data_IF_432239842885
#
_entry.id   IF_432239842885
#
_cell.length_a   1.000
_cell.length_b   1.000
_cell.length_c   1.000
_cell.angle_alpha   90.00
_cell.angle_beta   90.00
_cell.angle_gamma   90.00
#
_symmetry.space_group_name_H-M   'P 1'
#
loop_
_entity.id
_entity.type
_entity.pdbx_description
1 polymer ?
#
# COMPACT_ATOMS: atom_id res chain seq x y z
N UNK A 1 8.07 -19.35 -31.82
CA UNK A 1 7.55 -18.23 -31.79
C UNK A 1 6.89 -18.24 -30.33
N UNK A 2 6.03 -19.08 -30.23
CA UNK A 2 5.25 -19.36 -28.96
C UNK A 2 6.10 -19.52 -27.70
N UNK A 3 7.39 -20.03 -27.70
CA UNK A 3 7.87 -19.93 -26.24
C UNK A 3 8.75 -18.69 -26.12
N UNK A 4 8.90 -17.96 -27.58
CA UNK A 4 9.25 -16.48 -26.96
C UNK A 4 8.54 -15.41 -26.12
N UNK A 5 7.20 -15.12 -26.84
CA UNK A 5 6.30 -14.66 -26.47
C UNK A 5 5.81 -14.96 -24.99
N UNK A 6 5.82 -15.85 -24.51
CA UNK A 6 5.87 -16.24 -23.27
C UNK A 6 6.42 -16.19 -22.35
N UNK A 7 7.44 -16.42 -22.67
CA UNK A 7 8.63 -15.16 -21.68
C UNK A 7 9.12 -14.15 -21.30
N UNK A 8 8.51 -13.38 -22.81
CA UNK A 8 8.93 -12.18 -22.80
C UNK A 8 7.53 -11.47 -21.91
N UNK A 9 6.02 -12.03 -22.06
CA UNK A 9 5.05 -11.52 -21.58
C UNK A 9 5.44 -12.01 -19.60
N UNK A 10 5.95 -13.26 -19.35
CA UNK A 10 6.40 -13.51 -17.84
C UNK A 10 7.54 -11.83 -17.46
N UNK A 11 8.52 -11.56 -18.41
CA UNK A 11 9.21 -10.49 -17.82
C UNK A 11 8.73 -8.90 -17.73
N UNK A 12 7.53 -9.12 -18.24
CA UNK A 12 6.52 -7.66 -18.40
C UNK A 12 6.23 -7.25 -17.02
N UNK A 13 6.73 -6.10 -15.85
CA UNK A 13 6.14 -5.65 -15.04
C UNK A 13 4.85 -5.21 -15.37
N UNK A 14 3.68 -6.11 -14.66
CA UNK A 14 2.75 -5.66 -14.49
C UNK A 14 2.06 -5.16 -12.99
N UNK A 15 3.00 -5.54 -12.24
CA UNK A 15 2.70 -5.13 -10.60
C UNK A 15 2.74 -3.41 -10.42
N UNK A 16 3.96 -3.03 -11.14
CA UNK A 16 4.47 -1.49 -10.48
C UNK A 16 2.95 -0.89 -10.98
N UNK A 17 2.52 -0.64 -12.23
CA UNK A 17 1.69 0.59 -12.80
C UNK A 17 0.30 0.38 -11.99
N UNK A 18 -0.22 -1.01 -11.02
CA UNK A 18 -0.89 -1.10 -10.65
C UNK A 18 -0.98 -1.00 -9.04
N UNK A 19 0.45 -0.76 -8.53
CA UNK A 19 0.99 -0.20 -6.97
C UNK A 19 1.19 1.30 -7.46
N UNK A 20 1.47 2.04 -7.90
CA UNK A 20 1.37 3.16 -8.43
C UNK A 20 -0.08 3.88 -8.20
N UNK A 21 -1.22 3.32 -9.02
CA UNK A 21 -2.60 3.75 -8.85
C UNK A 21 -2.94 3.40 -7.80
N UNK A 22 -2.38 3.00 -6.56
CA UNK A 22 -2.94 2.35 -5.32
C UNK A 22 -2.52 3.40 -4.70
N UNK A 23 -1.04 3.74 -5.09
CA UNK A 23 -0.26 4.63 -4.04
C UNK A 23 -0.88 5.84 -4.29
N UNK A 24 -1.18 6.56 -5.10
CA UNK A 24 -1.81 7.92 -5.40
C UNK A 24 -2.97 7.99 -5.37
N UNK A 25 -3.59 7.18 -5.13
CA UNK A 25 -5.53 7.08 -4.71
C UNK A 25 -5.09 6.94 -2.94
N UNK A 26 -4.13 6.49 -2.70
CA UNK A 26 -4.16 6.59 -0.88
C UNK A 26 -3.09 7.41 -0.40
N UNK A 27 -2.21 8.30 -1.21
CA UNK A 27 -1.66 9.36 -0.69
C UNK A 27 -2.38 10.28 -1.07
N UNK A 28 -3.60 10.45 -1.85
CA UNK A 28 -4.37 11.51 -1.98
C UNK A 28 -5.62 11.35 -0.83
N UNK A 29 -6.04 10.46 -0.34
CA UNK A 29 -7.13 10.47 0.66
C UNK A 29 -6.44 10.38 2.06
N UNK A 30 -5.19 9.94 2.37
CA UNK A 30 -3.89 10.64 3.27
C UNK A 30 -3.78 11.87 3.30
N UNK A 31 -3.81 12.90 2.58
CA UNK A 31 -3.83 14.05 2.68
C UNK A 31 -5.01 14.77 2.89
N UNK A 32 -5.81 14.33 2.50
CA UNK A 32 -7.49 14.58 2.86
C UNK A 32 -7.35 14.52 4.42
N UNK A 33 -7.09 13.43 5.06
CA UNK A 33 -7.28 12.98 6.61
C UNK A 33 -6.34 13.49 7.72
N UNK A 34 -5.11 13.67 7.01
CA UNK A 34 -4.17 14.54 7.41
C UNK A 34 -4.37 15.73 7.98
N UNK A 35 -4.74 16.53 7.00
CA UNK A 35 -5.70 18.18 6.79
C UNK A 35 -6.67 17.99 8.04
N UNK A 36 -7.78 16.98 8.11
CA UNK A 36 -8.79 17.25 8.74
C UNK A 36 -8.41 16.84 10.21
N UNK A 37 -7.43 15.72 10.62
CA UNK A 37 -6.84 15.60 11.44
C UNK A 37 -6.11 16.99 12.52
N UNK A 38 -5.02 16.61 11.56
CA UNK A 38 -4.07 17.97 11.97
C UNK A 38 -4.47 19.39 11.73
N UNK A 39 -4.91 19.64 10.78
CA UNK A 39 -6.11 21.04 10.54
C UNK A 39 -6.62 21.64 11.84
N UNK A 40 -7.12 20.61 12.93
CA UNK A 40 -8.00 21.05 13.68
C UNK A 40 -7.26 21.09 14.90
N UNK A 41 -6.40 19.80 14.71
CA UNK A 41 -5.27 20.09 16.27
C UNK A 41 -4.60 20.96 16.49
N UNK A 42 -3.42 21.16 15.39
CA UNK A 42 -2.70 22.17 15.26
C UNK A 42 -2.92 23.65 15.24
N UNK A 43 -3.70 23.80 14.07
CA UNK A 43 -3.85 25.37 13.56
C UNK A 43 -5.21 26.04 14.03
N UNK A 44 -6.48 24.87 14.60
CA UNK A 44 -7.80 25.42 14.73
C UNK A 44 -8.21 26.06 14.16
N UNK A 45 -7.83 25.46 12.47
CA UNK A 45 -8.97 26.00 11.47
C UNK A 45 -10.46 25.36 11.70
N UNK A 46 -10.98 26.02 12.02
CA UNK A 46 -12.64 26.32 12.11
C UNK A 46 -12.90 25.63 10.54
N UNK A 47 -12.69 24.20 10.58
CA UNK A 47 -13.30 23.47 9.54
C UNK A 47 -15.01 23.74 9.45
N UNK A 48 -15.93 24.57 8.43
CA UNK A 48 -17.35 24.30 8.55
C UNK A 48 -18.02 23.37 9.40
N UNK A 49 -17.21 22.14 9.32
CA UNK A 49 -18.02 20.66 10.41
C UNK A 49 -17.36 21.26 12.01
N UNK A 50 -18.24 22.12 12.77
CA UNK A 50 -17.75 23.08 14.49
C UNK A 50 -18.34 21.71 15.09
N UNK A 51 -18.48 20.07 14.56
CA UNK A 51 -19.53 18.66 15.41
C UNK A 51 -17.65 18.23 15.53
N UNK A 52 -17.37 18.29 16.63
CA UNK A 52 -16.66 16.61 16.44
C UNK A 52 -17.29 15.40 16.28
N UNK A 53 -18.03 15.05 16.65
CA UNK A 53 -18.86 13.81 15.86
C UNK A 53 -18.92 13.51 14.41
N UNK A 54 -18.91 14.23 13.88
CA UNK A 54 -18.71 14.26 12.32
C UNK A 54 -17.76 14.39 11.62
N UNK A 55 -16.21 15.09 12.54
CA UNK A 55 -14.96 14.76 11.92
C UNK A 55 -14.55 13.46 12.22
N UNK A 56 -15.08 12.71 13.56
CA UNK A 56 -14.59 11.52 13.77
C UNK A 56 -15.12 10.26 12.81
N UNK A 57 -16.58 10.50 12.42
CA UNK A 57 -16.85 9.94 11.26
C UNK A 57 -16.16 10.23 10.03
N UNK A 58 -16.12 11.35 9.60
CA UNK A 58 -14.87 11.46 8.14
C UNK A 58 -13.63 10.76 8.51
N UNK A 59 -13.10 10.64 9.53
CA UNK A 59 -11.85 9.96 9.68
C UNK A 59 -12.09 8.31 9.42
N UNK A 60 -12.82 8.15 10.04
CA UNK A 60 -13.32 6.35 10.19
C UNK A 60 -13.33 6.32 8.62
N UNK A 61 -14.43 6.85 7.80
CA UNK A 61 -14.79 6.61 6.27
C UNK A 61 -13.43 7.03 5.80
N UNK A 62 -12.69 7.87 5.75
CA UNK A 62 -11.57 7.70 5.06
C UNK A 62 -10.54 6.75 5.29
N UNK A 63 -9.95 6.60 6.68
CA UNK A 63 -9.46 5.37 6.97
C UNK A 63 -10.16 3.98 6.09
N UNK A 64 -11.27 3.79 6.31
CA UNK A 64 -11.93 2.42 5.80
C UNK A 64 -11.79 2.58 4.12
N UNK A 65 -11.73 3.68 3.60
CA UNK A 65 -11.37 3.78 2.32
C UNK A 65 -9.85 3.44 1.78
N UNK A 66 -8.86 4.21 2.39
CA UNK A 66 -7.71 3.46 2.51
C UNK A 66 -7.56 2.12 2.71
N UNK A 67 -7.63 1.39 3.56
CA UNK A 67 -7.90 -0.02 3.97
C UNK A 67 -8.62 -0.90 2.65
N UNK A 68 -9.68 -0.38 2.30
CA UNK A 68 -10.09 -1.20 1.56
C UNK A 68 -9.50 -1.11 0.09
N UNK A 69 -8.89 0.21 -0.11
CA UNK A 69 -7.44 0.11 -1.04
C UNK A 69 -6.79 -0.79 -1.26
N UNK A 70 -6.12 -1.08 -0.45
CA UNK A 70 -4.94 -1.81 0.77
C UNK A 70 -5.09 -2.82 0.49
N UNK A 71 -6.18 -3.34 1.12
CA UNK A 71 -7.10 -5.19 1.44
C UNK A 71 -5.98 -5.98 1.11
N UNK A 72 -5.14 -5.81 -0.10
CA UNK A 72 -3.93 -6.94 -0.17
C UNK A 72 -3.74 -7.56 1.03
N UNK A 73 -3.10 -6.28 1.76
CA UNK A 73 -1.99 -6.43 2.83
C UNK A 73 -2.71 -7.23 4.25
N UNK A 74 -3.71 -6.64 4.32
CA UNK A 74 -4.78 -7.82 5.33
C UNK A 74 -5.14 -9.30 4.73
N UNK A 75 -5.15 -9.56 3.77
CA UNK A 75 -5.53 -10.57 3.14
C UNK A 75 -3.99 -11.50 3.19
N UNK A 76 -2.94 -11.13 3.10
CA UNK A 76 -1.71 -11.69 3.20
C UNK A 76 -1.25 -11.88 4.13
N UNK A 77 -1.68 -10.91 5.14
CA UNK A 77 -0.68 -10.78 6.66
C UNK A 77 -1.79 -12.35 7.23
N UNK A 78 -2.92 -11.58 7.19
CA UNK A 78 -4.17 -12.66 8.03
C UNK A 78 -3.51 -14.39 7.45
N UNK A 79 -3.39 -14.52 5.91
CA UNK A 79 -2.92 -15.96 5.25
C UNK A 79 -1.56 -16.42 5.89
N UNK A 80 -0.51 -15.74 6.38
CA UNK A 80 0.67 -15.46 6.79
C UNK A 80 0.69 -16.14 7.93
N UNK A 81 0.00 -15.46 9.36
CA UNK A 81 -0.23 -15.61 10.10
C UNK A 81 -1.25 -17.46 10.49
N UNK A 82 -2.15 -17.55 9.46
CA UNK A 82 -2.42 -18.93 9.92
C UNK A 82 -1.66 -19.83 9.18
N UNK A 83 -0.71 -19.53 8.33
CA UNK A 83 0.11 -20.81 7.94
C UNK A 83 1.23 -20.32 8.94
N UNK A 84 1.27 -20.07 9.73
CA UNK A 84 2.27 -19.96 11.01
C UNK A 84 3.93 -19.45 10.17
N UNK A 85 3.44 -18.93 9.03
CA UNK A 85 4.75 -17.94 8.78
C UNK A 85 4.44 -16.20 8.49
N UNK A 86 4.38 -15.61 9.07
CA UNK A 86 4.44 -14.59 9.35
C UNK A 86 5.19 -13.55 8.35
N UNK A 87 5.09 -12.40 7.99
CA UNK A 87 5.51 -11.99 6.60
C UNK A 87 5.70 -10.42 7.09
N UNK A 88 6.15 -9.25 6.08
CA UNK A 88 5.72 -8.19 6.33
C UNK A 88 4.40 -7.91 6.21
N UNK A 89 3.41 -8.62 5.79
CA UNK A 89 2.59 -8.13 5.57
C UNK A 89 1.77 -8.28 6.53
N UNK A 90 2.18 -9.59 7.44
CA UNK A 90 1.37 -9.65 8.61
C UNK A 90 1.70 -8.23 9.40
N UNK A 91 2.80 -8.47 9.51
CA UNK A 91 2.70 -7.02 10.40
C UNK A 91 2.53 -5.95 9.59
N UNK A 92 2.59 -5.57 9.40
CA UNK A 92 1.32 -4.10 8.48
C UNK A 92 0.42 -4.27 8.97
N UNK A 93 -0.55 -5.56 8.98
CA UNK A 93 -1.83 -5.99 9.02
C UNK A 93 -2.28 -6.01 10.62
N UNK A 94 -1.67 -6.25 11.41
CA UNK A 94 -1.54 -5.98 12.97
C UNK A 94 -1.05 -4.37 13.00
N UNK A 95 -0.25 -3.93 12.74
CA UNK A 95 -0.15 -2.37 13.41
C UNK A 95 -1.23 -1.57 13.10
N UNK A 96 -2.06 -1.73 11.85
CA UNK A 96 -2.94 -0.67 10.85
C UNK A 96 -4.18 -1.48 11.69
N UNK A 97 -4.42 -2.54 11.86
CA UNK A 97 -5.86 -3.19 12.31
C UNK A 97 -5.80 -2.60 13.95
N UNK A 98 -4.94 -2.82 14.74
CA UNK A 98 -4.92 -2.30 15.64
C UNK A 98 -4.84 -0.80 16.15
N UNK A 99 -4.15 0.02 15.50
CA UNK A 99 -4.95 0.79 15.21
C UNK A 99 -6.28 1.57 15.15
N UNK A 100 -6.65 1.23 13.77
CA UNK A 100 -8.37 1.46 13.58
C UNK A 100 -9.37 0.74 14.53
N UNK A 101 -8.85 -0.73 15.15
CA UNK A 101 -9.84 -0.83 16.02
C UNK A 101 -9.97 -0.02 17.75
N UNK A 102 -8.70 0.19 17.84
CA UNK A 102 -8.69 1.32 18.82
C UNK A 102 -9.11 2.76 18.94
N UNK A 103 -8.97 3.31 17.67
CA UNK A 103 -9.46 4.35 17.24
C UNK A 103 -11.44 4.61 17.17
N UNK A 104 -11.69 3.02 16.35
CA UNK A 104 -13.26 2.98 16.47
C UNK A 104 -13.86 2.27 17.58
N UNK A 105 -13.05 1.74 18.84
CA UNK A 105 -13.59 1.80 20.34
C UNK A 105 -13.51 3.30 21.00
N UNK A 106 -12.53 4.23 20.26
CA UNK A 106 -12.76 5.89 21.19
C UNK A 106 -14.17 6.57 20.65
N UNK A 107 -14.20 5.89 19.26
CA UNK A 107 -15.25 6.92 18.54
C UNK A 107 -16.47 5.98 18.79
N UNK A 108 -17.08 5.01 19.04
CA UNK A 108 -17.78 4.24 20.00
C UNK A 108 -17.80 5.15 21.38
N UNK A 109 -17.30 4.84 22.03
CA UNK A 109 -16.79 5.90 23.24
C UNK A 109 -17.23 7.19 23.58
N UNK A 110 -17.03 7.78 22.27
CA UNK A 110 -17.27 9.46 22.57
C UNK A 110 -19.03 9.85 21.81
N UNK A 111 -19.55 8.98 21.75
CA UNK A 111 -20.89 9.10 21.13
C UNK A 111 -21.66 8.26 22.74
N UNK A 112 -21.16 8.27 23.71
CA UNK A 112 -21.81 8.23 25.24
C UNK A 112 -21.03 9.54 25.87
N UNK A 113 -20.54 10.51 25.34
CA UNK A 113 -20.08 11.55 26.57
C UNK A 113 -20.81 12.55 25.29
N UNK A 114 -20.81 13.99 26.30
CA UNK A 114 -21.16 14.94 25.62
C UNK A 114 -19.95 16.04 25.95
N UNK A 115 -20.30 17.00 25.22
CA UNK A 115 -19.29 18.71 25.37
C UNK A 115 -17.92 18.03 25.26
N UNK A 116 -17.37 18.98 26.05
CA UNK A 116 -15.68 19.05 26.29
C UNK A 116 -15.04 17.17 26.40
N UNK A 117 -15.76 16.43 26.43
CA UNK A 117 -14.94 14.93 26.68
C UNK A 117 -14.82 14.35 24.87
N UNK A 118 -15.77 14.78 24.32
CA UNK A 118 -15.94 14.59 22.45
C UNK A 118 -14.94 15.15 22.39
N UNK A 119 -14.52 16.17 22.28
CA UNK A 119 -13.09 16.49 21.75
C UNK A 119 -11.95 15.89 22.39
N UNK A 120 -11.95 15.45 23.67
CA UNK A 120 -10.44 14.86 24.23
C UNK A 120 -10.70 13.58 23.43
N UNK A 121 -11.37 12.90 23.28
CA UNK A 121 -11.43 11.92 22.09
C UNK A 121 -11.05 12.04 20.76
N UNK A 122 -11.50 12.96 20.14
CA UNK A 122 -11.31 13.55 19.30
C UNK A 122 -9.21 13.53 18.91
N UNK A 123 -8.89 13.76 20.05
CA UNK A 123 -7.06 14.04 19.94
C UNK A 123 -6.41 12.89 20.12
N UNK A 124 -7.35 11.70 20.34
CA UNK A 124 -6.67 10.30 21.06
C UNK A 124 -6.84 9.18 19.94
N UNK A 125 -7.03 9.85 18.68
CA UNK A 125 -7.58 9.27 17.31
C UNK A 125 -6.39 8.60 16.97
N UNK A 126 -6.12 7.86 16.34
CA UNK A 126 -5.15 7.27 15.65
C UNK A 126 -5.58 6.34 13.88
N UNK A 127 -6.47 6.73 13.64
CA UNK A 127 -7.10 6.56 12.23
C UNK A 127 -6.13 6.77 11.47
N UNK A 128 -5.52 8.37 11.07
CA UNK A 128 -4.08 8.91 10.45
C UNK A 128 -2.71 7.72 11.14
N UNK A 129 -2.72 7.21 11.73
CA UNK A 129 -1.40 6.37 11.82
C UNK A 129 -1.85 5.29 11.04
N UNK A 130 -2.95 4.70 11.16
CA UNK A 130 -3.59 3.34 10.37
C UNK A 130 -3.60 3.59 8.72
N UNK A 131 -3.62 4.77 8.28
CA UNK A 131 -3.58 5.02 7.35
C UNK A 131 -2.14 5.42 6.38
N UNK A 132 -1.42 6.05 7.48
CA UNK A 132 -0.10 6.30 7.09
C UNK A 132 0.86 4.95 6.96
N UNK A 133 0.70 4.26 7.82
CA UNK A 133 1.14 2.98 7.99
C UNK A 133 1.14 2.21 7.00
N UNK A 134 -0.22 2.13 5.73
CA UNK A 134 -0.56 1.32 4.44
C UNK A 134 -0.04 2.34 3.40
N UNK A 135 -0.31 3.78 3.97
CA UNK A 135 0.46 4.09 2.67
C UNK A 135 2.26 4.40 2.44
N UNK A 136 2.85 4.27 3.52
CA UNK A 136 4.61 4.14 3.28
C UNK A 136 4.64 3.06 3.05
N UNK A 137 4.09 1.83 3.64
CA UNK A 137 4.07 0.56 3.05
C UNK A 137 4.02 0.67 1.38
N UNK A 138 2.87 0.95 1.03
CA UNK A 138 2.84 1.19 -0.32
C UNK A 138 3.91 1.65 -1.13
N UNK A 139 4.03 2.60 -0.81
CA UNK A 139 5.68 3.34 -1.13
C UNK A 139 6.53 2.58 -1.24
N UNK A 140 7.07 1.58 -0.09
CA UNK A 140 8.27 0.67 -0.31
C UNK A 140 7.97 -0.42 -0.99
N UNK A 141 6.60 -0.91 -1.36
CA UNK A 141 6.21 -1.70 -2.36
C UNK A 141 6.39 -1.57 -3.78
N UNK A 142 6.47 -0.51 -3.54
CA UNK A 142 6.58 0.30 -5.20
C UNK A 142 7.80 0.72 -5.91
N UNK A 143 8.52 0.93 -4.74
CA UNK A 143 10.30 1.45 -4.57
C UNK A 143 10.91 0.03 -4.99
N UNK A 144 10.44 -1.09 -4.47
CA UNK A 144 10.66 -2.44 -4.95
C UNK A 144 10.55 -3.09 -5.89
N UNK A 145 9.42 -2.96 -6.40
CA UNK A 145 8.78 -3.27 -7.65
C UNK A 145 9.73 -2.61 -8.81
N UNK A 146 9.71 -1.31 -8.82
CA UNK A 146 10.90 -0.78 -9.74
C UNK A 146 12.02 -1.23 -9.56
N UNK A 147 12.85 -1.17 -8.60
CA UNK A 147 13.93 -1.75 -8.68
C UNK A 147 14.17 -3.17 -9.05
N UNK A 148 13.18 -3.92 -8.75
CA UNK A 148 13.30 -5.49 -9.54
C UNK A 148 12.99 -5.33 -11.48
N UNK A 149 12.00 -4.53 -11.08
CA UNK A 149 11.70 -4.12 -13.29
C UNK A 149 13.21 -4.26 -13.88
N UNK A 150 13.82 -2.68 -13.06
CA UNK A 150 14.85 -2.44 -13.25
C UNK A 150 16.15 -3.31 -13.72
N UNK A 151 16.18 -4.55 -12.48
CA UNK A 151 17.53 -5.37 -12.54
C UNK A 151 17.13 -6.33 -13.78
N UNK A 152 15.37 -7.03 -13.99
CA UNK A 152 14.58 -7.70 -15.19
C UNK A 152 15.05 -7.42 -16.60
N UNK A 153 14.94 -5.77 -16.47
CA UNK A 153 15.30 -5.17 -18.11
C UNK A 153 16.65 -5.52 -17.83
N UNK A 154 18.06 -5.20 -17.26
CA UNK A 154 19.31 -5.64 -17.41
C UNK A 154 19.41 -6.89 -17.83
N UNK A 155 19.24 -7.95 -17.03
CA UNK A 155 19.16 -9.43 -17.76
C UNK A 155 18.37 -9.45 -18.81
N UNK A 156 17.32 -8.97 -19.14
CA UNK A 156 16.98 -8.93 -20.68
C UNK A 156 17.66 -8.62 -21.75
N UNK A 157 18.29 -7.45 -21.17
CA UNK A 157 19.40 -6.98 -22.22
C UNK A 157 20.41 -7.91 -22.67
N UNK A 158 21.19 -8.02 -21.01
CA UNK A 158 21.89 -9.36 -21.53
C UNK A 158 21.78 -10.38 -22.47
N UNK A 159 20.66 -10.94 -21.72
CA UNK A 159 20.05 -12.22 -22.95
C UNK A 159 20.00 -11.86 -24.25
N UNK A 160 19.69 -10.60 -24.60
CA UNK A 160 19.42 -10.34 -26.12
C UNK A 160 21.19 -10.27 -26.85
N UNK A 161 22.11 -10.13 -25.72
CA UNK A 161 23.19 -10.10 -26.14
C UNK A 161 23.97 -11.03 -26.81
N UNK A 162 23.38 -12.49 -26.31
CA UNK A 162 23.92 -14.12 -26.72
C UNK A 162 23.25 -14.20 -27.89
N UNK A 163 24.51 -14.58 -28.88
CA UNK A 163 24.54 -14.84 -29.88
C UNK A 163 23.38 -16.19 -30.52
N UNK A 164 22.17 -15.77 -31.50
CA UNK A 164 21.31 -16.11 -31.59
C UNK A 164 21.71 -18.27 -32.58
N UNK A 165 22.72 -17.81 -33.37
CA UNK A 165 22.90 -18.99 -33.99
C UNK A 165 24.59 -19.14 -33.12
N UNK A 166 25.00 -20.35 -33.92
CA UNK A 166 26.11 -21.05 -33.20
C UNK A 166 26.86 -21.46 -34.43
N UNK A 167 28.10 -21.28 -34.89
CA UNK A 167 28.59 -21.99 -36.42
C UNK A 167 28.94 -23.39 -35.43
N UNK A 168 28.56 -24.42 -36.09
CA UNK A 168 29.46 -25.43 -35.79
C UNK A 168 30.09 -26.05 -36.68
N UNK A 169 31.74 -26.82 -36.78
CA UNK A 169 32.15 -27.40 -37.32
C UNK A 169 31.84 -29.13 -37.89
N UNK A 170 31.32 -29.74 -38.62
CA UNK A 170 30.92 -30.34 -38.95
C UNK A 170 31.75 -31.08 -40.19
N UNK A 171 32.42 -32.05 -39.90
CA UNK A 171 33.56 -32.64 -41.11
C UNK A 171 34.41 -31.51 -42.01
N UNK A 172 34.58 -30.58 -40.86
CA UNK A 172 35.21 -29.42 -41.20
C UNK A 172 35.04 -28.45 -42.26
N UNK A 173 33.27 -28.42 -42.49
CA UNK A 173 33.00 -27.74 -42.89
C UNK A 173 32.00 -27.01 -42.11
N UNK A 174 32.27 -24.87 -41.66
CA UNK A 174 31.03 -24.31 -40.83
C UNK A 174 29.76 -24.33 -41.69
N UNK A 175 28.93 -25.08 -40.59
CA UNK A 175 27.61 -24.53 -40.68
C UNK A 175 27.51 -23.62 -39.67
N UNK A 176 26.29 -22.98 -39.81
CA UNK A 176 25.57 -22.13 -38.93
C UNK A 176 23.88 -22.32 -38.61
#
# INVERSE_FOLDING_TARGET
>A
EKTKESKDDALKDHETPKLKKRLFLSLGFLVVLMYISMGHVMWGWYLPIANPYAIGIIEFALTVVIMAINRKFFVNGFKGLLHKSPNMDTLVALGSGASFIYSTYLLIKMFTVSGEMAHHYLHEFYFESAAMILTLITVGKMLEARSKGKTTNALKSLMNLAPKTATVLVDGVETE
#
